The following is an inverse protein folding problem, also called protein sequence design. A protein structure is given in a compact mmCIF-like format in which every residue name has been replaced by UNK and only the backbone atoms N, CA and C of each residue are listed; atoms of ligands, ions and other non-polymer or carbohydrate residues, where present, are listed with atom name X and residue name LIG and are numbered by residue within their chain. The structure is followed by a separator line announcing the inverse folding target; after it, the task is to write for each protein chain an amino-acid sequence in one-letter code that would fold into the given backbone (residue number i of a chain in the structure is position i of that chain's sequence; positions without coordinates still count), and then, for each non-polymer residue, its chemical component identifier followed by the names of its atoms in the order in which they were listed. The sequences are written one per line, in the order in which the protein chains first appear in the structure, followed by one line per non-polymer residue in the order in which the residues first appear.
data_IF_444300053064
#
_entry.id   IF_444300053064
#
_cell.length_a   1.000
_cell.length_b   1.000
_cell.length_c   1.000
_cell.angle_alpha   90.00
_cell.angle_beta   90.00
_cell.angle_gamma   90.00
#
_symmetry.space_group_name_H-M   'P 1'
#
loop_
_entity.id
_entity.type
_entity.pdbx_description
1 polymer ?
#
# COMPACT_ATOMS: atom_id res chain seq x y z
N UNK A 1 72.40 11.43 -0.03
CA UNK A 1 71.88 10.11 0.16
C UNK A 1 70.08 9.81 0.60
N UNK A 2 69.60 9.97 -0.40
CA UNK A 2 67.62 9.85 -0.33
C UNK A 2 67.50 8.85 0.52
N UNK A 3 66.41 9.19 1.50
CA UNK A 3 65.88 8.31 2.58
C UNK A 3 65.43 8.67 3.72
N UNK A 4 64.22 9.77 3.01
CA UNK A 4 62.67 10.21 3.99
C UNK A 4 61.74 10.76 3.24
N UNK A 5 61.61 9.70 2.38
CA UNK A 5 59.76 9.92 1.82
C UNK A 5 58.92 8.60 1.22
N UNK A 6 59.29 7.85 1.92
CA UNK A 6 58.69 6.24 2.24
C UNK A 6 57.72 5.69 3.26
N UNK A 7 57.84 6.77 4.53
CA UNK A 7 56.99 6.65 5.57
C UNK A 7 55.25 7.32 5.64
N UNK A 8 54.83 8.21 4.88
CA UNK A 8 54.19 9.28 4.84
C UNK A 8 52.86 8.74 3.98
N UNK A 9 53.37 7.31 2.92
CA UNK A 9 52.31 6.86 2.51
C UNK A 9 51.50 5.48 2.92
N UNK A 10 51.49 5.66 3.96
CA UNK A 10 50.19 4.07 4.91
C UNK A 10 49.42 4.84 5.82
N UNK A 11 48.94 6.20 5.56
CA UNK A 11 47.93 6.51 6.60
C UNK A 11 46.57 7.37 5.42
N UNK A 12 46.49 6.78 4.41
CA UNK A 12 45.34 7.63 3.75
C UNK A 12 44.58 6.61 2.99
N UNK A 13 43.98 5.57 3.80
CA UNK A 13 42.52 4.95 3.50
C UNK A 13 41.70 4.79 5.03
N UNK A 14 40.98 5.80 4.60
CA UNK A 14 40.03 5.75 5.57
C UNK A 14 38.87 4.95 4.99
N UNK A 15 38.68 3.18 6.25
CA UNK A 15 37.68 2.42 5.90
C UNK A 15 36.10 3.01 5.45
N UNK A 16 35.83 2.93 4.16
CA UNK A 16 34.60 3.42 4.14
C UNK A 16 33.92 2.00 4.22
N UNK A 17 33.81 1.75 5.36
CA UNK A 17 32.94 0.47 5.78
C UNK A 17 32.02 1.34 7.13
N UNK A 18 31.24 2.40 6.49
CA UNK A 18 29.67 2.62 6.81
C UNK A 18 28.77 1.77 6.12
N UNK A 19 28.74 0.99 6.57
CA UNK A 19 27.46 0.22 6.71
C UNK A 19 26.30 1.05 7.14
N UNK A 20 25.89 1.01 5.47
CA UNK A 20 24.27 2.14 6.08
C UNK A 20 23.72 1.46 7.42
N UNK A 21 23.57 2.57 8.29
CA UNK A 21 22.95 2.21 8.99
C UNK A 21 21.75 2.78 8.32
N UNK A 22 21.00 1.73 8.23
CA UNK A 22 19.64 1.56 7.78
C UNK A 22 18.88 2.61 8.77
N UNK A 23 17.38 3.37 8.31
CA UNK A 23 17.43 4.74 9.20
C UNK A 23 15.87 3.65 10.11
N UNK A 24 16.45 3.79 11.38
CA UNK A 24 15.47 2.87 12.21
C UNK A 24 14.34 3.88 11.76
N UNK A 25 13.34 2.35 11.66
CA UNK A 25 12.11 3.20 11.32
C UNK A 25 11.09 3.53 11.73
N UNK A 26 10.36 4.70 12.51
CA UNK A 26 9.32 4.63 13.44
C UNK A 26 8.77 3.46 13.08
N UNK A 27 8.37 2.69 14.02
CA UNK A 27 7.50 1.81 13.92
C UNK A 27 5.75 2.32 13.74
N UNK A 28 5.19 1.66 12.78
CA UNK A 28 3.99 1.95 12.18
C UNK A 28 2.83 2.09 13.59
N UNK A 29 1.87 2.94 13.68
CA UNK A 29 0.85 3.26 14.62
C UNK A 29 0.40 1.50 14.66
N UNK A 30 0.52 0.39 14.53
CA UNK A 30 -0.08 -1.22 14.30
C UNK A 30 -1.66 -0.94 14.70
N UNK A 31 -1.94 -0.36 16.22
CA UNK A 31 -2.98 -0.50 16.58
C UNK A 31 -4.13 0.17 15.72
N UNK A 32 -3.74 1.11 15.39
CA UNK A 32 -4.30 2.27 14.63
C UNK A 32 -4.52 1.50 12.95
N UNK A 33 -3.37 1.36 12.47
CA UNK A 33 -3.37 0.47 11.12
C UNK A 33 -4.23 -0.31 11.16
N UNK A 34 -4.24 -1.41 12.44
CA UNK A 34 -5.02 -2.75 12.30
C UNK A 34 -6.58 -1.59 12.19
N UNK A 35 -7.12 -1.23 13.29
CA UNK A 35 -8.83 -0.58 13.22
C UNK A 35 -8.91 0.01 12.11
N UNK A 36 -8.07 0.70 11.12
CA UNK A 36 -8.92 1.34 10.06
C UNK A 36 -8.65 0.00 9.07
N UNK A 37 -7.69 -0.66 8.38
CA UNK A 37 -7.98 -2.13 7.81
C UNK A 37 -9.33 -2.44 8.09
N UNK A 38 -9.18 -2.97 9.13
CA UNK A 38 -10.46 -4.04 9.21
C UNK A 38 -11.70 -2.84 9.19
N UNK A 39 -11.30 -1.57 9.48
CA UNK A 39 -13.17 -1.02 8.96
C UNK A 39 -13.01 -0.78 7.55
N UNK A 40 -11.81 -0.88 6.70
CA UNK A 40 -11.67 -0.66 5.12
C UNK A 40 -12.62 -1.90 4.50
N UNK A 41 -12.03 -3.32 5.24
CA UNK A 41 -12.44 -4.52 5.09
C UNK A 41 -13.92 -4.30 5.03
N UNK A 42 -14.67 -3.67 6.09
CA UNK A 42 -16.04 -3.73 6.01
C UNK A 42 -16.96 -2.86 5.02
N UNK A 43 -16.18 -1.50 5.32
CA UNK A 43 -16.65 -0.87 3.94
C UNK A 43 -16.63 -1.18 2.70
N UNK A 44 -15.74 -2.00 2.28
CA UNK A 44 -15.52 -2.19 0.84
C UNK A 44 -16.39 -3.60 0.38
N UNK A 45 -16.91 -4.27 1.56
CA UNK A 45 -18.04 -5.44 1.47
C UNK A 45 -19.46 -4.95 1.23
N UNK A 46 -19.55 -3.52 1.81
CA UNK A 46 -20.32 -2.80 2.10
C UNK A 46 -20.50 -1.61 0.49
N UNK A 47 -20.01 -1.34 0.81
CA UNK A 47 -20.17 -0.52 -0.59
C UNK A 47 -20.43 -1.49 -2.09
N UNK A 48 -19.64 -2.70 -2.19
CA UNK A 48 -19.83 -3.67 -2.99
C UNK A 48 -21.55 -3.79 -3.35
N UNK A 49 -21.97 -3.44 -4.38
CA UNK A 49 -23.46 -3.86 -4.76
C UNK A 49 -24.13 -5.29 -4.70
N UNK A 50 -25.04 -5.70 -4.06
CA UNK A 50 -25.46 -6.94 -4.02
C UNK A 50 -26.33 -7.14 -5.47
N UNK A 51 -25.17 -7.41 -6.22
CA UNK A 51 -25.45 -8.06 -7.88
C UNK A 51 -25.30 -9.17 -7.31
N UNK A 52 -26.39 -9.93 -7.57
CA UNK A 52 -26.10 -11.78 -7.23
C UNK A 52 -25.59 -12.21 -8.42
N UNK A 53 -24.63 -12.54 -7.92
CA UNK A 53 -23.55 -13.13 -8.21
C UNK A 53 -23.41 -13.32 -9.82
N UNK A 54 -23.63 -12.10 -10.22
CA UNK A 54 -22.52 -12.15 -11.88
C UNK A 54 -21.15 -12.25 -11.74
N UNK A 55 -20.91 -13.70 -11.60
CA UNK A 55 -19.76 -13.86 -12.06
C UNK A 55 -19.62 -13.08 -13.49
N UNK A 56 -18.76 -12.25 -13.36
CA UNK A 56 -18.49 -11.50 -14.80
C UNK A 56 -17.60 -12.25 -15.38
N UNK A 57 -18.02 -13.02 -16.20
CA UNK A 57 -17.44 -14.09 -16.96
C UNK A 57 -16.08 -13.19 -17.51
N UNK A 58 -14.94 -14.55 -17.23
CA UNK A 58 -13.80 -13.94 -17.15
C UNK A 58 -13.29 -13.21 -18.49
N UNK A 59 -13.13 -11.57 -19.05
CA UNK A 59 -13.34 -11.71 -20.34
C UNK A 59 -11.89 -12.27 -20.48
N UNK A 60 -11.86 -12.60 -21.81
CA UNK A 60 -10.56 -13.49 -22.45
C UNK A 60 -9.15 -12.08 -22.32
N UNK A 61 -9.59 -10.37 -22.22
CA UNK A 61 -8.31 -9.63 -21.98
C UNK A 61 -8.36 -9.80 -20.79
N UNK A 62 -8.92 -10.05 -19.39
CA UNK A 62 -8.85 -9.70 -18.49
C UNK A 62 -7.27 -9.64 -17.34
N UNK A 63 -6.60 -10.55 -18.23
CA UNK A 63 -5.15 -10.99 -17.66
C UNK A 63 -3.74 -9.52 -18.29
N UNK A 64 -4.26 -8.92 -19.39
CA UNK A 64 -3.88 -7.97 -19.77
C UNK A 64 -3.89 -6.96 -18.63
N UNK A 65 -5.16 -6.49 -18.31
CA UNK A 65 -5.36 -5.33 -17.13
C UNK A 65 -4.76 -5.77 -16.14
N UNK A 66 -4.62 -7.05 -15.61
CA UNK A 66 -3.97 -7.03 -14.35
C UNK A 66 -2.86 -6.87 -13.74
N UNK A 67 -2.07 -6.70 -14.80
CA UNK A 67 -0.80 -6.29 -14.75
C UNK A 67 -0.60 -4.73 -14.10
N UNK A 68 -1.37 -3.63 -14.44
CA UNK A 68 -1.68 -2.52 -14.19
C UNK A 68 -1.94 -2.49 -12.78
N UNK A 69 -2.86 -3.48 -11.92
CA UNK A 69 -2.89 -3.04 -11.01
C UNK A 69 -1.76 -4.06 -9.58
N UNK A 70 -1.47 -2.91 -8.60
CA UNK A 70 -0.57 -3.04 -7.95
C UNK A 70 -1.47 -4.71 -6.73
N UNK A 71 -0.76 -5.35 -7.07
CA UNK A 71 -1.21 -6.81 -5.80
C UNK A 71 -0.14 -6.33 -5.07
N UNK A 72 -0.26 -7.42 -3.35
CA UNK A 72 0.83 -7.86 -2.61
C UNK A 72 1.15 -9.37 -2.61
N UNK A 73 2.41 -9.49 -4.07
CA UNK A 73 3.43 -10.22 -4.19
C UNK A 73 3.71 -11.09 -3.13
N UNK A 74 4.46 -12.18 -3.62
CA UNK A 74 4.73 -13.69 -2.78
C UNK A 74 6.53 -12.98 -1.88
N UNK A 75 7.02 -11.94 -2.99
CA UNK A 75 8.45 -11.23 -2.36
C UNK A 75 8.27 -10.47 -2.17
N UNK A 76 6.61 -9.10 -2.16
CA UNK A 76 6.92 -8.14 -0.64
C UNK A 76 6.91 -8.53 0.20
N UNK A 77 7.08 -9.67 1.38
CA UNK A 77 7.68 -9.79 2.70
C UNK A 77 6.39 -9.45 3.28
N UNK A 78 5.08 -9.76 2.78
CA UNK A 78 3.77 -9.03 3.68
C UNK A 78 3.17 -10.89 4.42
N UNK A 79 4.17 -11.71 4.22
CA UNK A 79 3.98 -12.83 5.25
C UNK A 79 4.67 -12.93 6.82
N UNK A 80 4.28 -13.56 7.39
CA UNK A 80 4.71 -13.26 8.91
C UNK A 80 5.67 -13.08 9.15
N UNK A 81 7.40 -14.18 8.40
CA UNK A 81 8.54 -13.72 8.54
C UNK A 81 9.13 -13.00 7.77
N UNK A 82 8.49 -13.00 6.59
CA UNK A 82 8.98 -11.19 6.25
C UNK A 82 8.51 -10.29 7.16
N UNK A 83 7.54 -9.95 7.79
CA UNK A 83 7.00 -8.95 8.65
C UNK A 83 8.15 -8.75 9.68
N UNK A 84 8.75 -10.47 10.35
CA UNK A 84 9.72 -10.02 11.46
C UNK A 84 10.83 -9.44 11.15
N UNK A 85 11.46 -9.76 9.46
CA UNK A 85 12.79 -10.09 9.09
C UNK A 85 12.72 -8.07 8.88
N UNK A 86 11.71 -7.96 8.08
CA UNK A 86 11.45 -6.33 7.48
C UNK A 86 10.16 -6.00 7.11
N UNK A 87 9.69 -5.76 8.37
CA UNK A 87 8.05 -5.01 7.82
C UNK A 87 8.06 -3.66 6.61
N UNK A 88 9.40 -3.05 6.48
CA UNK A 88 9.34 -2.04 5.83
C UNK A 88 9.01 -2.19 4.31
N UNK A 89 9.44 -3.35 3.41
CA UNK A 89 9.01 -3.79 2.06
C UNK A 89 7.68 -3.64 1.83
N UNK A 90 6.86 -4.65 3.02
CA UNK A 90 5.43 -5.00 3.05
C UNK A 90 4.94 -3.57 3.34
N UNK A 91 5.40 -2.89 4.09
CA UNK A 91 4.48 -1.37 4.11
C UNK A 91 4.39 -0.60 3.32
N UNK A 92 5.69 -0.41 2.29
CA UNK A 92 5.76 0.39 1.66
C UNK A 92 4.91 -0.26 0.50
N UNK A 93 4.70 -1.43 0.24
CA UNK A 93 4.04 -2.21 -1.03
C UNK A 93 2.56 -1.86 -0.34
N UNK A 94 2.07 -2.10 0.83
CA UNK A 94 0.51 -1.55 1.13
C UNK A 94 0.39 -0.25 0.74
N UNK A 95 0.89 0.49 1.10
CA UNK A 95 0.64 2.00 1.06
C UNK A 95 0.87 2.37 -0.69
N UNK A 96 1.73 1.45 -1.40
CA UNK A 96 1.48 2.26 -2.70
C UNK A 96 -0.03 1.15 -3.27
N UNK A 97 -0.59 0.28 -2.91
CA UNK A 97 -1.76 -0.24 -3.56
C UNK A 97 -3.03 0.91 -3.01
N UNK A 98 -2.60 1.33 -1.77
CA UNK A 98 -3.45 2.68 -1.11
C UNK A 98 -3.53 3.53 -1.84
N UNK A 99 -2.59 4.08 -2.24
CA UNK A 99 -2.46 5.44 -2.76
C UNK A 99 -3.66 5.24 -4.08
N UNK A 100 -3.09 3.99 -4.93
CA UNK A 100 -3.79 3.50 -5.88
C UNK A 100 -5.19 3.24 -6.13
N UNK A 101 -5.43 3.22 -5.08
CA UNK A 101 -6.84 2.98 -5.22
C UNK A 101 -7.66 4.00 -4.55
N UNK A 102 -6.95 4.88 -3.86
CA UNK A 102 -7.58 6.35 -3.39
C UNK A 102 -7.49 6.72 -4.86
N UNK A 103 -6.55 7.23 -6.03
CA UNK A 103 -7.24 7.96 -7.08
C UNK A 103 -7.75 7.14 -8.02
N UNK A 104 -8.07 5.52 -7.88
CA UNK A 104 -8.83 5.18 -8.66
C UNK A 104 -10.45 5.36 -8.23
N UNK A 105 -10.67 5.15 -6.91
CA UNK A 105 -12.36 6.08 -6.50
C UNK A 105 -12.08 7.66 -6.32
N UNK A 106 -11.61 8.52 -6.30
CA UNK A 106 -11.47 10.18 -6.59
C UNK A 106 -11.59 9.88 -8.03
N UNK A 107 -11.78 8.62 -9.21
CA UNK A 107 -11.55 9.09 -10.55
C UNK A 107 -12.96 9.64 -10.82
N UNK A 108 -13.22 9.38 -12.38
CA UNK A 108 -14.44 9.62 -13.39
C UNK A 108 -15.55 8.66 -13.16
N UNK A 109 -14.48 7.05 -12.68
CA UNK A 109 -15.46 5.85 -12.45
C UNK A 109 -16.06 5.95 -11.49
N UNK A 110 -15.82 6.42 -10.50
CA UNK A 110 -16.92 6.62 -9.40
C UNK A 110 -17.51 8.21 -8.83
N UNK A 111 -16.38 8.91 -9.60
CA UNK A 111 -17.27 10.16 -9.27
C UNK A 111 -18.93 10.49 -10.83
N UNK A 112 -18.22 10.15 -11.80
CA UNK A 112 -19.15 10.13 -13.08
C UNK A 112 -20.14 9.53 -13.28
N UNK A 113 -21.28 9.82 -14.16
CA UNK A 113 -22.46 9.41 -14.38
C UNK A 113 -22.21 7.71 -14.21
N UNK A 114 -23.23 6.48 -13.86
CA UNK A 114 -24.18 6.93 -12.56
C UNK A 114 -23.76 7.50 -11.41
N UNK A 115 -23.95 8.63 -11.00
CA UNK A 115 -23.57 9.41 -9.61
C UNK A 115 -23.74 8.89 -8.36
N UNK A 116 -22.72 8.55 -7.74
CA UNK A 116 -22.69 8.13 -6.47
C UNK A 116 -22.47 9.57 -5.38
N UNK A 117 -23.57 8.86 -4.03
CA UNK A 117 -23.52 10.10 -3.37
C UNK A 117 -22.23 10.22 -2.47
N UNK A 118 -21.92 11.70 -2.24
CA UNK A 118 -20.25 11.57 -1.98
C UNK A 118 -20.04 11.17 -0.23
N UNK A 119 -21.14 11.16 0.31
CA UNK A 119 -21.17 10.47 1.68
C UNK A 119 -21.80 8.69 2.15
N UNK A 120 -22.00 8.56 0.82
CA UNK A 120 -21.77 6.89 0.73
C UNK A 120 -21.61 6.18 1.35
N UNK A 121 -21.68 4.62 1.14
CA UNK A 121 -20.86 3.27 1.38
C UNK A 121 -18.91 4.04 0.98
N UNK A 122 -18.80 4.04 -0.55
CA UNK A 122 -17.70 4.58 -1.47
C UNK A 122 -17.26 5.61 -1.13
N UNK A 123 -17.86 7.00 -0.82
CA UNK A 123 -16.91 8.03 0.22
C UNK A 123 -16.25 7.75 1.03
N UNK A 124 -17.03 6.76 2.09
CA UNK A 124 -16.15 6.48 3.53
C UNK A 124 -15.38 5.66 3.19
N UNK A 125 -15.46 4.78 2.13
CA UNK A 125 -14.50 3.52 1.58
C UNK A 125 -13.00 4.94 1.49
N UNK A 126 -13.18 5.96 0.57
CA UNK A 126 -12.24 6.80 -0.15
C UNK A 126 -11.49 7.25 1.11
N UNK A 127 -12.01 7.87 2.15
CA UNK A 127 -11.61 8.65 2.89
C UNK A 127 -11.21 7.86 4.30
N UNK A 128 -11.40 6.56 4.16
CA UNK A 128 -10.90 5.53 5.67
C UNK A 128 -9.36 5.06 4.31
N UNK A 129 -9.29 4.90 3.04
CA UNK A 129 -8.10 4.32 2.37
C UNK A 129 -7.30 5.59 2.43
N UNK A 130 -7.42 7.31 2.94
CA UNK A 130 -6.82 8.28 2.81
C UNK A 130 -5.98 8.23 4.05
N UNK A 131 -7.30 7.94 4.97
CA UNK A 131 -6.35 8.18 6.34
C UNK A 131 -5.42 7.00 6.59
N UNK A 132 -5.40 5.46 6.33
CA UNK A 132 -4.79 4.78 6.49
C UNK A 132 -3.45 4.91 5.80
N UNK A 133 -3.45 5.42 4.34
CA UNK A 133 -2.34 5.43 3.38
C UNK A 133 -1.48 6.73 4.44
N UNK A 134 -2.31 8.11 5.10
CA UNK A 134 -1.75 9.18 6.03
C UNK A 134 -0.68 8.39 7.24
N UNK A 135 -1.49 7.54 7.63
CA UNK A 135 -0.93 6.66 8.91
C UNK A 135 0.17 6.02 8.52
N UNK A 136 0.63 5.38 7.59
CA UNK A 136 1.88 4.76 7.27
C UNK A 136 2.93 5.56 6.68
N UNK A 137 2.70 6.60 6.16
CA UNK A 137 3.98 7.98 5.48
C UNK A 137 4.60 7.98 6.97
N UNK A 138 5.71 7.95 6.97
CA UNK A 138 6.91 8.36 7.88
C UNK A 138 6.98 10.00 8.43
N UNK A 139 7.04 10.68 9.38
CA UNK A 139 7.49 11.90 9.12
C UNK A 139 8.99 11.90 8.69
N UNK A 140 8.94 12.94 7.27
CA UNK A 140 10.35 12.42 6.95
C UNK A 140 10.87 12.36 5.82
N UNK A 141 10.16 10.80 5.37
CA UNK A 141 10.36 9.95 4.15
C UNK A 141 9.22 10.26 3.15
N UNK A 142 9.39 10.69 2.37
CA UNK A 142 8.30 10.34 1.10
C UNK A 142 9.08 9.07 0.08
N UNK A 143 8.12 8.05 0.86
CA UNK A 143 8.30 7.02 -0.14
C UNK A 143 7.72 7.55 -1.28
N UNK A 144 8.76 7.03 -2.04
CA UNK A 144 9.38 7.48 -3.65
C UNK A 144 7.95 6.48 -4.19
N UNK A 145 7.11 7.33 -4.28
CA UNK A 145 5.76 7.06 -4.95
C UNK A 145 5.94 6.77 -6.55
N UNK A 146 6.04 5.70 -7.21
CA UNK A 146 5.91 5.77 -8.79
C UNK A 146 5.18 6.51 -9.07
N UNK A 147 4.77 7.00 -9.69
CA UNK A 147 4.42 7.54 -10.59
C UNK A 147 2.52 6.94 -10.78
N UNK A 148 1.58 6.49 -9.96
CA UNK A 148 0.47 5.77 -10.36
C UNK A 148 0.30 6.79 -11.53
N UNK A 149 -0.51 6.23 -12.88
CA UNK A 149 -1.03 6.73 -14.11
C UNK A 149 -2.16 7.02 -13.42
N UNK A 150 -2.76 8.60 -13.82
CA UNK A 150 -4.16 8.91 -13.44
C UNK A 150 -4.63 7.93 -14.46
N UNK A 151 -6.01 7.27 -13.50
CA UNK A 151 -6.92 6.35 -14.72
C UNK A 151 -7.21 7.42 -15.78
N UNK A 152 -7.20 6.47 -16.89
CA UNK A 152 -7.94 7.04 -18.71
C UNK A 152 -9.55 7.14 -18.22
N UNK A 153 -9.89 8.06 -18.90
CA UNK A 153 -11.10 8.43 -18.84
C UNK A 153 -11.90 6.93 -18.95
N UNK A 154 -13.13 6.98 -18.52
CA UNK A 154 -13.84 5.85 -18.93
C UNK A 154 -15.32 6.05 -19.09
N UNK A 155 -16.00 5.29 -19.88
CA UNK A 155 -17.46 5.81 -20.66
C UNK A 155 -18.37 5.19 -19.86
N UNK A 156 -19.43 5.79 -20.01
CA UNK A 156 -20.35 5.86 -18.32
C UNK A 156 -20.75 4.27 -18.55
N UNK A 157 -21.33 3.53 -19.24
CA UNK A 157 -21.63 2.03 -19.40
C UNK A 157 -20.43 1.03 -18.80
N UNK A 158 -18.89 1.41 -19.20
CA UNK A 158 -18.19 0.61 -18.47
C UNK A 158 -17.76 0.85 -17.01
N UNK A 159 -18.55 2.12 -16.36
CA UNK A 159 -18.08 2.85 -15.11
C UNK A 159 -18.99 1.63 -14.11
N UNK A 160 -20.07 0.92 -14.33
CA UNK A 160 -20.64 -0.27 -13.49
C UNK A 160 -20.00 -1.69 -13.67
N UNK A 161 -19.07 -1.80 -14.47
CA UNK A 161 -18.64 -3.26 -14.21
C UNK A 161 -17.06 -3.04 -13.96
N UNK A 162 -16.79 -1.61 -14.05
CA UNK A 162 -14.74 -1.39 -13.24
C UNK A 162 -15.69 -1.29 -12.14
N UNK A 163 -16.65 -0.21 -11.72
CA UNK A 163 -16.62 -0.19 -10.02
C UNK A 163 -16.45 -1.63 -9.63
N UNK A 164 -17.04 -2.57 -10.10
CA UNK A 164 -17.40 -4.05 -9.67
C UNK A 164 -16.09 -4.85 -9.57
N UNK A 165 -15.28 -4.57 -10.49
CA UNK A 165 -14.13 -5.46 -10.98
C UNK A 165 -12.74 -4.74 -9.66
N UNK A 166 -13.03 -3.47 -9.33
CA UNK A 166 -11.92 -2.30 -8.60
C UNK A 166 -12.40 -2.79 -6.84
N UNK A 167 -13.39 -2.68 -7.26
CA UNK A 167 -13.60 -3.20 -5.84
C UNK A 167 -13.57 -4.85 -4.58
N UNK A 168 -13.82 -5.61 -5.83
CA UNK A 168 -13.43 -6.93 -5.86
C UNK A 168 -12.04 -7.07 -5.69
N UNK A 169 -11.37 -6.15 -6.18
CA UNK A 169 -9.75 -6.23 -6.49
C UNK A 169 -9.35 -5.98 -5.23
N UNK A 170 -10.03 -4.26 -4.64
CA UNK A 170 -10.00 -4.09 -3.46
C UNK A 170 -10.25 -4.82 -2.12
N UNK A 171 -11.02 -5.64 -2.22
CA UNK A 171 -11.38 -6.61 -1.11
C UNK A 171 -9.85 -7.90 -0.99
N UNK A 172 -9.62 -7.94 -1.94
CA UNK A 172 -8.39 -9.08 -1.94
C UNK A 172 -7.21 -8.31 -0.72
N UNK A 173 -7.20 -7.16 -2.05
CA UNK A 173 -6.10 -6.28 -1.07
C UNK A 173 -6.11 -6.16 0.70
N UNK A 174 -7.14 -4.94 0.78
CA UNK A 174 -7.55 -4.91 2.08
C UNK A 174 -7.54 -6.07 3.16
N UNK A 175 -7.82 -7.12 2.44
CA UNK A 175 -7.87 -8.16 3.33
C UNK A 175 -6.26 -8.70 3.55
N UNK A 176 -5.67 -8.67 2.65
CA UNK A 176 -4.16 -9.02 3.11
C UNK A 176 -3.72 -7.45 3.80
N UNK A 177 -3.41 -6.59 3.89
CA UNK A 177 -3.31 -5.52 4.40
C UNK A 177 -3.83 -5.55 5.85
N UNK A 178 -5.17 -5.91 6.33
CA UNK A 178 -6.21 -6.14 7.91
C UNK A 178 -4.92 -7.65 8.63
N UNK A 179 -4.70 -7.92 7.61
CA UNK A 179 -3.81 -9.43 8.41
C UNK A 179 -2.35 -8.98 8.58
N UNK A 180 -1.83 -7.86 7.86
CA UNK A 180 -0.76 -7.51 8.49
C UNK A 180 -0.60 -6.49 9.52
N UNK A 181 -1.80 -5.82 9.58
CA UNK A 181 -1.81 -4.85 10.69
C UNK A 181 -1.87 -5.99 11.98
N UNK A 182 -2.73 -7.00 11.61
CA UNK A 182 -3.71 -7.57 13.35
C UNK A 182 -2.00 -8.69 13.77
N UNK A 183 -1.40 -9.12 12.46
CA UNK A 183 0.45 -9.98 13.05
C UNK A 183 1.16 -8.47 13.55
N UNK A 184 1.24 -7.64 13.25
CA UNK A 184 2.18 -6.49 13.29
C UNK A 184 1.66 -6.17 14.83
N UNK A 185 0.27 -6.13 14.90
CA UNK A 185 -0.29 -5.43 16.41
C UNK A 185 -0.24 -6.52 17.43
N UNK A 186 -0.29 -7.74 17.15
CA UNK A 186 -0.13 -8.64 18.01
C UNK A 186 1.32 -8.86 18.42
N UNK A 187 2.32 -8.76 17.49
CA UNK A 187 3.61 -9.39 17.90
C UNK A 187 4.46 -8.37 17.59
N UNK A 188 4.33 -7.09 18.07
CA UNK A 188 4.94 -6.12 18.12
C UNK A 188 5.29 -5.56 19.23
N UNK A 189 6.26 -5.61 20.22
CA UNK A 189 6.32 -5.26 21.97
C UNK A 189 5.82 -3.99 21.98
N UNK A 190 4.64 -3.42 22.66
CA UNK A 190 4.10 -2.14 23.15
C UNK A 190 5.30 -1.83 24.01
N UNK A 191 6.42 -1.02 23.34
CA UNK A 191 7.08 -0.31 23.96
C UNK A 191 6.76 0.60 24.83
N UNK A 192 6.81 -0.11 25.92
CA UNK A 192 6.50 1.12 27.06
C UNK A 192 7.10 2.62 26.98
N UNK A 193 6.18 3.48 27.16
CA UNK A 193 6.41 5.08 26.81
C UNK A 193 6.98 5.21 28.39
N UNK A 194 8.56 5.37 28.48
CA UNK A 194 8.82 6.10 29.30
C UNK A 194 9.01 7.48 29.79
#
# INVERSE_FOLDING_TARGET
MLGSRAVVLLLLLPWTAQGRAVPGSSNPAWDQCQQLSQKLCLLVWNAHPSVGHMDLLREEGDEETTNDVPHIQCEDGCDPQGLRDNSQFCLQRIHQGLIFYEKLLGSDIFTGEPSLLPDGPVGQLHASLVGLSQLLQPEGQSWEIQETPSPTPSQPWQRLLLRFKILRSLQSFVAVAARVFAHGAATEPLKPTA
#
